data_IF_055069732583
#
_entry.id   IF_055069732583
#
_cell.length_a   1.000
_cell.length_b   1.000
_cell.length_c   1.000
_cell.angle_alpha   90.00
_cell.angle_beta   90.00
_cell.angle_gamma   90.00
#
_symmetry.space_group_name_H-M   'P 1'
#
loop_
_entity.id
_entity.type
_entity.pdbx_description
1 polymer ?
#
# COMPACT_ATOMS: atom_id res chain seq x y z
N UNK A 1 17.49 47.47 -5.17
CA UNK A 1 17.62 46.55 -5.77
C UNK A 1 16.82 45.53 -5.97
N UNK A 2 16.19 45.41 -7.04
CA UNK A 2 15.04 44.25 -7.13
C UNK A 2 15.02 43.20 -6.45
N UNK A 3 13.66 42.49 -6.05
CA UNK A 3 13.29 41.26 -5.65
C UNK A 3 13.38 41.13 -7.09
N UNK A 4 13.73 39.90 -7.34
CA UNK A 4 13.84 38.65 -7.91
C UNK A 4 13.30 37.65 -7.67
N UNK A 5 11.67 37.90 -8.59
CA UNK A 5 10.84 37.08 -8.80
C UNK A 5 11.30 35.63 -9.42
N UNK A 6 11.98 34.75 -8.68
CA UNK A 6 12.86 33.79 -9.77
C UNK A 6 11.32 32.89 -9.97
N UNK A 7 11.11 33.30 -11.51
CA UNK A 7 9.90 31.83 -12.24
C UNK A 7 10.88 30.95 -12.41
N UNK A 8 11.00 30.75 -11.63
CA UNK A 8 11.90 28.79 -11.51
C UNK A 8 10.82 28.30 -12.46
N UNK A 9 10.71 27.91 -13.66
CA UNK A 9 9.45 26.84 -13.88
C UNK A 9 9.65 25.55 -13.93
N UNK A 10 9.04 25.17 -13.17
CA UNK A 10 9.30 23.88 -11.91
C UNK A 10 9.34 22.77 -12.73
N UNK A 11 10.35 22.00 -12.60
CA UNK A 11 10.49 20.70 -13.37
C UNK A 11 9.65 19.79 -12.96
N UNK A 12 9.49 18.96 -13.84
CA UNK A 12 7.97 17.68 -13.42
C UNK A 12 8.82 17.25 -12.07
N UNK A 13 10.16 16.65 -12.13
CA UNK A 13 10.69 16.27 -10.37
C UNK A 13 10.48 16.98 -9.37
N UNK A 14 10.62 18.33 -9.85
CA UNK A 14 10.06 19.22 -8.38
C UNK A 14 8.96 19.23 -7.69
N UNK A 15 7.80 18.49 -8.91
CA UNK A 15 6.64 17.93 -8.21
C UNK A 15 6.48 17.47 -7.13
N UNK A 16 7.75 16.20 -6.75
CA UNK A 16 7.77 15.42 -5.85
C UNK A 16 8.71 15.46 -5.23
N UNK A 17 9.04 16.50 -4.88
CA UNK A 17 10.74 16.45 -3.93
C UNK A 17 10.77 17.78 -3.47
N UNK A 18 11.47 17.87 -1.84
CA UNK A 18 11.29 18.98 -0.95
C UNK A 18 13.19 18.69 -0.91
N UNK A 19 13.92 20.21 -0.95
CA UNK A 19 15.00 20.27 -0.35
C UNK A 19 15.16 20.94 1.19
N UNK A 20 16.22 20.00 2.07
CA UNK A 20 16.11 20.25 3.20
C UNK A 20 17.94 20.42 3.42
N UNK A 21 18.15 21.33 4.30
CA UNK A 21 19.81 21.54 4.56
C UNK A 21 20.10 20.60 5.85
N UNK A 22 21.26 19.76 5.89
CA UNK A 22 21.32 19.05 6.80
C UNK A 22 22.85 19.66 7.18
N UNK A 23 23.60 19.09 8.22
CA UNK A 23 25.27 19.17 8.61
C UNK A 23 25.56 18.25 9.06
N UNK A 24 26.73 18.29 8.63
CA UNK A 24 27.68 16.69 8.81
C UNK A 24 28.24 16.89 10.26
N UNK A 25 29.07 15.53 10.03
CA UNK A 25 29.41 15.21 11.82
C UNK A 25 31.29 16.70 12.22
N UNK A 26 31.69 17.25 10.83
CA UNK A 26 32.23 18.41 11.05
C UNK A 26 31.72 19.60 11.02
N UNK A 27 30.23 19.89 10.84
CA UNK A 27 29.85 20.70 10.79
C UNK A 27 29.34 21.67 9.87
N UNK A 28 29.73 21.33 8.55
CA UNK A 28 29.53 22.21 7.09
C UNK A 28 27.97 21.26 6.37
N UNK A 29 27.64 22.14 6.23
CA UNK A 29 25.99 22.42 5.77
C UNK A 29 25.76 22.23 4.60
N UNK A 30 25.00 21.24 4.09
CA UNK A 30 24.66 20.72 2.84
C UNK A 30 23.15 20.21 2.45
N UNK A 31 22.61 20.82 0.80
CA UNK A 31 20.99 20.46 0.81
C UNK A 31 21.02 19.09 0.33
N UNK A 32 20.42 18.15 0.98
CA UNK A 32 19.61 17.23 0.39
C UNK A 32 18.10 17.28 -0.03
N UNK A 33 18.08 16.36 -1.60
CA UNK A 33 16.63 16.10 -1.99
C UNK A 33 15.73 15.21 -1.65
N UNK A 34 14.57 15.53 -1.01
CA UNK A 34 14.03 14.34 0.18
C UNK A 34 12.84 13.95 -1.12
N UNK A 35 11.84 12.77 -0.74
CA UNK A 35 10.39 12.89 -1.60
C UNK A 35 9.50 13.29 -0.56
N UNK A 36 8.72 14.41 -1.08
CA UNK A 36 7.96 15.59 -0.40
C UNK A 36 6.54 14.70 0.71
N UNK A 37 6.52 15.11 1.55
CA UNK A 37 6.48 14.40 2.82
C UNK A 37 4.87 13.91 2.64
N UNK A 38 3.80 14.92 1.92
CA UNK A 38 2.00 15.29 1.34
C UNK A 38 1.70 15.01 0.25
N UNK A 39 1.05 13.78 0.01
CA UNK A 39 0.81 13.74 -1.48
C UNK A 39 -0.47 14.70 -1.73
N UNK A 40 -0.95 15.42 -1.01
CA UNK A 40 -2.01 16.54 -2.01
C UNK A 40 -1.23 17.72 -1.91
N UNK A 41 0.28 17.74 -1.53
CA UNK A 41 1.22 18.92 -2.10
C UNK A 41 1.90 18.39 -3.63
N UNK A 42 1.69 17.53 -3.52
CA UNK A 42 2.85 16.76 -4.87
C UNK A 42 1.27 16.96 -6.56
N UNK A 43 0.14 16.68 -5.60
CA UNK A 43 -1.12 16.97 -6.43
C UNK A 43 -0.94 18.09 -6.81
N UNK A 44 -1.40 19.12 -6.27
CA UNK A 44 -1.57 20.88 -6.34
C UNK A 44 -0.14 20.94 -6.81
N UNK A 45 0.99 20.36 -6.91
CA UNK A 45 2.42 21.14 -7.75
C UNK A 45 2.15 20.74 -9.33
N UNK A 46 1.62 19.37 -9.49
CA UNK A 46 1.38 18.96 -10.43
C UNK A 46 0.38 19.66 -11.39
N UNK A 47 -0.58 19.83 -10.93
CA UNK A 47 -1.61 20.62 -11.44
C UNK A 47 -1.41 22.07 -11.66
N UNK A 48 -0.48 22.80 -11.12
CA UNK A 48 0.18 24.03 -11.51
C UNK A 48 0.79 23.84 -12.10
N UNK A 49 1.74 22.92 -12.72
CA UNK A 49 2.93 22.45 -13.42
C UNK A 49 2.42 22.00 -14.86
N UNK A 50 0.94 21.48 -14.90
CA UNK A 50 0.18 20.97 -16.27
C UNK A 50 -0.67 22.07 -16.36
N UNK A 51 -0.94 23.07 -15.69
CA UNK A 51 -2.19 24.38 -16.19
C UNK A 51 -3.62 23.82 -16.00
N UNK A 52 -3.76 22.46 -15.23
CA UNK A 52 -5.37 21.84 -15.55
C UNK A 52 -5.43 20.77 -14.07
N UNK A 53 -6.75 20.91 -13.67
CA UNK A 53 -6.39 19.84 -12.97
C UNK A 53 -7.06 18.72 -12.93
N UNK A 54 -6.20 18.00 -12.04
CA UNK A 54 -5.95 16.11 -12.10
C UNK A 54 -6.93 15.47 -11.60
N UNK A 55 -7.62 14.28 -12.56
CA UNK A 55 -8.54 13.59 -11.73
C UNK A 55 -8.50 11.74 -11.09
N UNK A 56 -9.36 11.15 -10.54
CA UNK A 56 -8.78 10.09 -10.18
C UNK A 56 -7.62 9.59 -10.64
N UNK A 57 -7.72 9.24 -11.95
CA UNK A 57 -6.67 8.48 -12.19
C UNK A 57 -5.06 8.75 -12.44
N UNK A 58 -5.84 9.78 -13.07
CA UNK A 58 -4.14 10.87 -12.88
C UNK A 58 -3.50 10.85 -11.37
N UNK A 59 -4.45 11.04 -10.43
CA UNK A 59 -3.75 10.99 -8.86
C UNK A 59 -3.77 9.54 -8.92
N UNK A 60 -3.73 8.39 -8.95
CA UNK A 60 -3.61 7.29 -9.20
C UNK A 60 -2.80 6.82 -9.63
N UNK A 61 -1.98 7.21 -10.82
CA UNK A 61 -0.91 7.21 -11.61
C UNK A 61 0.49 8.20 -10.60
N UNK A 62 -0.05 9.49 -10.44
CA UNK A 62 1.05 10.22 -9.41
C UNK A 62 1.22 9.27 -8.36
N UNK A 63 0.20 9.05 -7.76
CA UNK A 63 1.07 7.75 -6.70
C UNK A 63 1.83 6.53 -7.09
N UNK A 64 1.39 6.32 -8.11
CA UNK A 64 2.66 5.00 -8.61
C UNK A 64 3.73 5.80 -8.70
N UNK A 65 3.65 6.74 -9.51
CA UNK A 65 5.05 7.53 -10.17
C UNK A 65 5.59 8.02 -8.89
N UNK A 66 5.16 8.88 -7.70
CA UNK A 66 6.06 8.90 -6.46
C UNK A 66 6.22 7.45 -5.81
N UNK A 67 5.72 6.52 -5.63
CA UNK A 67 6.05 5.16 -4.78
C UNK A 67 7.53 4.92 -5.57
N UNK A 68 7.00 5.04 -6.53
CA UNK A 68 8.32 4.22 -7.65
C UNK A 68 9.51 5.11 -7.68
N UNK A 69 9.20 6.53 -7.81
CA UNK A 69 10.50 7.47 -7.27
C UNK A 69 11.31 7.24 -5.96
N UNK A 70 10.20 7.49 -4.91
CA UNK A 70 10.79 7.48 -3.08
C UNK A 70 11.08 5.76 -3.31
N UNK A 71 10.41 4.97 -3.46
CA UNK A 71 10.86 3.73 -3.69
C UNK A 71 11.18 2.78 -4.86
N UNK A 72 12.03 3.44 -5.61
CA UNK A 72 12.68 2.93 -6.97
C UNK A 72 11.72 1.93 -7.50
N UNK A 73 12.20 2.13 -8.83
CA UNK A 73 11.77 0.60 -9.78
C UNK A 73 12.69 -0.05 -9.51
N UNK A 74 12.52 -0.98 -8.67
CA UNK A 74 13.88 -2.13 -8.68
C UNK A 74 13.71 -3.37 -10.23
N UNK A 75 14.27 -2.82 -10.97
CA UNK A 75 15.10 -3.73 -11.74
C UNK A 75 16.19 -4.08 -11.36
N UNK A 76 16.18 -5.68 -10.58
CA UNK A 76 17.10 -5.84 -9.75
C UNK A 76 17.51 -4.76 -8.80
N UNK A 77 17.48 -5.62 -7.05
CA UNK A 77 17.92 -4.90 -6.07
C UNK A 77 17.77 -3.75 -5.57
N UNK A 78 17.16 -3.58 -4.00
CA UNK A 78 17.13 -2.43 -2.85
C UNK A 78 16.37 -1.35 -3.61
N UNK A 79 15.16 -1.10 -2.82
CA UNK A 79 14.64 0.21 -2.71
C UNK A 79 13.85 0.50 -1.37
N UNK A 80 14.28 1.13 -0.50
CA UNK A 80 13.51 1.04 0.90
C UNK A 80 12.18 1.40 1.22
N UNK A 81 11.34 0.68 0.66
CA UNK A 81 10.47 -0.05 1.41
C UNK A 81 10.61 -0.26 3.18
N UNK A 82 10.18 -0.70 3.85
CA UNK A 82 11.16 -1.08 5.39
C UNK A 82 11.43 -2.62 5.09
N UNK A 83 12.52 -2.66 5.43
CA UNK A 83 12.93 -4.20 5.28
C UNK A 83 12.52 -5.13 5.99
N UNK A 84 11.52 -5.84 5.22
CA UNK A 84 10.51 -6.98 5.79
C UNK A 84 10.58 -8.15 4.90
N UNK A 85 11.94 -8.63 4.03
CA UNK A 85 12.28 -9.67 3.40
C UNK A 85 11.13 -10.83 3.79
N UNK A 86 9.99 -11.01 3.35
CA UNK A 86 9.31 -12.04 3.64
C UNK A 86 9.02 -12.50 2.11
N UNK A 87 9.06 -11.45 1.65
CA UNK A 87 8.14 -11.83 -0.06
C UNK A 87 9.44 -11.78 -1.20
N UNK A 88 10.33 -11.19 -0.61
CA UNK A 88 11.35 -10.27 -1.24
C UNK A 88 10.84 -8.74 -2.44
N UNK A 89 11.04 -7.79 -2.19
CA UNK A 89 10.54 -6.48 -2.61
C UNK A 89 10.08 -6.69 -4.16
N UNK A 90 10.42 -6.67 -4.79
CA UNK A 90 9.53 -7.15 -6.30
C UNK A 90 8.12 -8.34 -6.19
N UNK A 91 8.44 -9.26 -4.71
CA UNK A 91 7.04 -9.80 -4.70
C UNK A 91 5.78 -9.08 -4.18
N UNK A 92 6.37 -8.13 -2.92
CA UNK A 92 5.36 -7.76 -2.62
C UNK A 92 5.03 -6.59 -3.88
N UNK A 93 6.13 -5.76 -4.36
CA UNK A 93 5.88 -4.66 -5.28
C UNK A 93 4.52 -5.30 -6.19
N UNK A 94 4.72 -6.23 -6.88
CA UNK A 94 3.58 -7.41 -7.82
C UNK A 94 2.38 -7.37 -6.86
N UNK A 95 1.93 -7.67 -5.44
CA UNK A 95 1.11 -8.05 -4.56
C UNK A 95 0.21 -6.43 -4.68
N UNK A 96 1.16 -5.39 -4.41
CA UNK A 96 0.61 -4.11 -4.02
C UNK A 96 0.22 -3.35 -5.86
N UNK A 97 0.89 -3.81 -6.74
CA UNK A 97 0.56 -3.53 -7.86
C UNK A 97 -0.82 -3.80 -8.41
N UNK A 98 -1.10 -5.11 -8.06
CA UNK A 98 -2.16 -5.78 -8.66
C UNK A 98 -3.25 -5.08 -7.31
N UNK A 99 -3.14 -5.40 -6.08
CA UNK A 99 -4.03 -4.59 -4.67
C UNK A 99 -4.30 -3.37 -5.68
N UNK A 100 -3.64 -2.38 -5.50
CA UNK A 100 -4.51 -1.34 -6.16
C UNK A 100 -5.34 -1.01 -7.12
N UNK A 101 -4.78 -1.89 -8.09
CA UNK A 101 -6.09 -1.56 -9.60
C UNK A 101 -7.38 -1.58 -8.87
N UNK A 102 -8.13 -2.09 -8.03
CA UNK A 102 -9.55 -2.19 -7.66
C UNK A 102 -9.94 -1.09 -6.49
N UNK A 103 -9.26 -0.39 -5.77
CA UNK A 103 -9.26 0.91 -5.05
C UNK A 103 -10.25 1.03 -5.53
N UNK A 104 -11.58 1.84 -4.61
CA UNK A 104 -12.67 2.36 -5.03
C UNK A 104 -13.91 1.47 -5.56
N UNK A 105 -13.65 0.43 -5.94
CA UNK A 105 -14.49 -0.57 -5.95
C UNK A 105 -15.29 -1.38 -4.54
N UNK A 106 -16.76 -1.59 -5.31
CA UNK A 106 -17.76 -1.89 -4.35
C UNK A 106 -17.47 -3.28 -3.65
N UNK A 107 -18.17 -3.34 -2.47
CA UNK A 107 -17.93 -4.74 -2.16
C UNK A 107 -19.08 -5.60 -2.70
N UNK A 108 -19.20 -6.58 -2.60
CA UNK A 108 -19.96 -7.81 -3.03
C UNK A 108 -19.95 -8.83 -2.76
N UNK A 109 -20.78 -9.50 -2.00
CA UNK A 109 -20.55 -10.22 -0.85
C UNK A 109 -20.27 -11.60 -2.04
N UNK A 110 -19.55 -12.87 -1.81
CA UNK A 110 -19.84 -13.91 -2.73
C UNK A 110 -18.71 -13.31 -4.23
N UNK A 111 -18.20 -11.54 -4.35
CA UNK A 111 -17.55 -11.38 -5.64
C UNK A 111 -16.38 -12.01 -5.10
N UNK A 112 -15.51 -11.99 -6.47
CA UNK A 112 -14.12 -12.66 -6.59
C UNK A 112 -13.22 -12.44 -7.94
N UNK A 113 -14.12 -11.33 -8.39
CA UNK A 113 -13.58 -10.92 -9.72
C UNK A 113 -13.55 -9.60 -10.42
N UNK A 114 -12.61 -9.23 -11.02
CA UNK A 114 -12.86 -7.44 -11.47
C UNK A 114 -14.47 -7.16 -12.06
N UNK A 115 -15.15 -8.20 -12.43
CA UNK A 115 -16.03 -8.46 -13.19
C UNK A 115 -17.35 -8.33 -12.42
N UNK A 116 -17.39 -9.36 -11.33
CA UNK A 116 -18.19 -9.43 -9.70
C UNK A 116 -17.84 -8.14 -8.42
N UNK A 117 -17.04 -7.73 -8.58
CA UNK A 117 -16.01 -7.30 -7.63
C UNK A 117 -15.54 -7.93 -6.65
N UNK A 118 -15.69 -7.50 -5.68
CA UNK A 118 -14.83 -8.45 -4.44
C UNK A 118 -15.43 -8.68 -3.08
N UNK A 119 -15.82 -9.37 -2.31
CA UNK A 119 -15.97 -9.22 -0.87
C UNK A 119 -14.49 -9.60 -0.69
N UNK A 120 -13.90 -9.61 0.62
CA UNK A 120 -12.87 -9.76 1.64
C UNK A 120 -11.66 -10.31 1.11
N UNK A 121 -12.68 -12.23 1.35
CA UNK A 121 -11.66 -13.27 1.22
C UNK A 121 -11.46 -13.50 -0.73
N UNK A 122 -12.40 -12.82 -1.48
CA UNK A 122 -12.19 -12.88 -2.98
C UNK A 122 -11.13 -11.88 -3.25
N UNK A 123 -11.33 -10.89 -2.87
CA UNK A 123 -10.19 -9.57 -3.61
C UNK A 123 -8.80 -10.32 -3.09
N UNK A 124 -8.29 -10.83 -1.88
CA UNK A 124 -7.04 -10.90 -1.23
C UNK A 124 -6.50 -12.82 -2.32
N UNK A 125 -7.81 -13.23 -2.54
CA UNK A 125 -7.01 -14.51 -3.56
C UNK A 125 -6.95 -14.20 -5.02
N UNK A 126 -8.29 -13.16 -5.17
CA UNK A 126 -7.48 -12.69 -6.73
C UNK A 126 -6.04 -12.01 -6.62
N UNK A 127 -5.64 -11.06 -5.56
CA UNK A 127 -4.81 -10.07 -5.47
C UNK A 127 -3.62 -10.92 -5.34
N UNK A 128 -3.11 -12.04 -4.70
CA UNK A 128 -2.05 -13.78 -4.27
C UNK A 128 -2.16 -14.10 -5.59
N UNK A 129 -3.07 -14.63 -6.16
CA UNK A 129 -3.24 -15.16 -7.57
C UNK A 129 -2.77 -14.42 -8.37
N UNK A 130 -3.42 -13.17 -8.94
CA UNK A 130 -3.07 -12.75 -10.11
C UNK A 130 -1.68 -11.86 -9.97
N UNK A 131 -1.13 -11.70 -8.88
CA UNK A 131 0.00 -11.13 -8.99
C UNK A 131 1.20 -11.44 -9.13
N UNK A 132 1.21 -13.19 -9.35
CA UNK A 132 1.69 -14.25 -9.22
C UNK A 132 2.58 -14.46 -8.41
N UNK A 133 2.12 -13.70 -7.19
CA UNK A 133 3.59 -14.36 -6.00
C UNK A 133 2.54 -15.51 -4.96
N UNK A 134 1.37 -16.07 -5.02
CA UNK A 134 0.91 -17.22 -4.22
C UNK A 134 -0.36 -17.51 -5.10
N UNK A 135 -0.42 -18.96 -5.41
CA UNK A 135 -1.90 -19.08 -6.06
C UNK A 135 -2.84 -19.67 -4.69
N UNK A 136 -3.64 -18.95 -4.66
CA UNK A 136 -4.95 -18.66 -3.86
C UNK A 136 -6.13 -19.12 -4.47
N UNK A 137 -6.66 -20.36 -4.65
CA UNK A 137 -8.11 -20.14 -4.61
C UNK A 137 -9.17 -19.76 -3.96
N UNK A 138 -10.33 -19.49 -4.98
CA UNK A 138 -10.78 -18.89 -4.03
C UNK A 138 -11.45 -19.48 -2.66
N UNK A 139 -11.29 -19.33 -1.83
CA UNK A 139 -11.75 -19.79 -0.34
C UNK A 139 -12.51 -18.89 0.63
N UNK A 140 -12.89 -18.75 2.05
CA UNK A 140 -13.24 -17.92 2.59
C UNK A 140 -12.29 -17.11 3.74
N UNK A 141 -12.49 -16.55 4.63
CA UNK A 141 -11.39 -16.04 5.32
C UNK A 141 -10.45 -16.48 6.08
N UNK A 142 -11.61 -17.92 7.10
CA UNK A 142 -11.04 -18.49 7.65
C UNK A 142 -9.84 -19.95 7.20
N UNK A 143 -10.53 -19.79 5.82
CA UNK A 143 -9.89 -20.98 4.82
C UNK A 143 -8.55 -20.45 4.45
N UNK A 144 -8.33 -19.09 4.46
CA UNK A 144 -7.13 -18.23 3.97
C UNK A 144 -6.18 -18.64 5.21
N UNK A 145 -6.96 -18.43 6.41
CA UNK A 145 -5.99 -18.30 7.90
C UNK A 145 -5.68 -19.83 8.02
N UNK A 146 -6.79 -20.94 7.91
CA UNK A 146 -6.08 -22.03 8.39
C UNK A 146 -4.74 -22.69 7.45
N UNK A 147 -4.10 -22.09 6.73
CA UNK A 147 -2.84 -22.23 5.61
C UNK A 147 -1.97 -21.25 5.95
N UNK A 148 -2.81 -20.04 7.14
CA UNK A 148 -1.68 -19.68 7.24
C UNK A 148 -0.85 -20.08 8.61
N UNK A 149 1.01 -19.59 8.69
CA UNK A 149 1.08 -19.38 9.87
C UNK A 149 0.55 -18.16 10.31
N UNK A 150 0.71 -18.44 11.98
CA UNK A 150 0.33 -17.56 12.80
C UNK A 150 1.92 -16.26 12.80
N UNK A 151 1.30 -14.73 12.43
CA UNK A 151 2.68 -14.44 12.80
C UNK A 151 2.72 -13.35 14.44
N UNK A 152 3.37 -12.93 15.17
CA UNK A 152 3.17 -11.64 16.06
C UNK A 152 2.79 -10.41 15.41
N UNK A 153 2.63 -9.41 15.98
CA UNK A 153 2.83 -7.68 15.36
C UNK A 153 3.81 -7.44 14.72
N UNK A 154 4.64 -7.80 16.05
CA UNK A 154 6.26 -7.09 16.03
C UNK A 154 6.61 -7.61 14.72
N UNK A 155 6.78 -9.13 14.66
CA UNK A 155 6.87 -9.90 13.33
C UNK A 155 6.01 -9.81 11.88
N UNK A 156 4.78 -9.31 11.75
CA UNK A 156 4.59 -9.52 11.01
C UNK A 156 4.99 -7.53 9.72
N UNK A 157 5.03 -8.15 8.68
CA UNK A 157 5.69 -7.62 7.37
C UNK A 157 4.55 -7.37 6.05
N UNK A 158 5.25 -6.25 5.67
CA UNK A 158 4.60 -5.82 4.06
C UNK A 158 3.73 -7.63 3.35
N UNK A 159 2.55 -7.74 2.84
CA UNK A 159 2.48 -8.40 2.27
C UNK A 159 2.22 -10.00 3.13
N UNK A 160 1.78 -9.85 4.49
CA UNK A 160 1.22 -10.46 5.19
C UNK A 160 0.53 -10.35 5.00
N UNK A 161 -0.99 -11.13 6.03
CA UNK A 161 -2.16 -11.27 5.76
C UNK A 161 -2.69 -10.67 6.99
N UNK A 162 -3.72 -9.93 7.71
CA UNK A 162 -4.17 -9.41 9.08
C UNK A 162 -5.71 -9.73 8.56
N UNK A 163 -6.37 -10.85 10.14
CA UNK A 163 -7.48 -11.33 10.02
C UNK A 163 -8.26 -10.59 10.97
N UNK A 164 -9.49 -10.85 11.48
CA UNK A 164 -10.38 -10.07 12.46
C UNK A 164 -11.72 -10.81 12.33
N UNK A 165 -12.44 -11.16 13.59
CA UNK A 165 -13.54 -11.81 14.36
C UNK A 165 -14.37 -10.85 14.36
N UNK A 166 -15.65 -11.37 14.43
CA UNK A 166 -16.71 -10.25 15.07
C UNK A 166 -17.48 -9.37 13.80
N UNK A 167 -16.75 -8.92 12.77
CA UNK A 167 -17.39 -7.99 12.05
C UNK A 167 -18.32 -7.86 11.58
N UNK A 168 -18.77 -9.36 11.81
CA UNK A 168 -20.41 -9.84 10.89
C UNK A 168 -20.93 -11.11 11.52
N UNK A 169 -21.61 -11.39 11.65
CA UNK A 169 -22.59 -13.27 12.08
C UNK A 169 -22.12 -14.13 11.04
N UNK A 170 -20.86 -14.55 11.55
CA UNK A 170 -20.54 -15.58 11.11
C UNK A 170 -20.24 -16.67 11.73
N UNK A 171 -20.41 -17.76 11.17
CA UNK A 171 -20.31 -19.72 12.03
C UNK A 171 -18.77 -20.06 12.08
N UNK A 172 -18.01 -18.66 12.27
CA UNK A 172 -16.08 -19.08 12.05
C UNK A 172 -15.46 -18.34 12.72
N UNK A 173 -14.22 -18.24 13.11
CA UNK A 173 -14.11 -17.28 14.13
C UNK A 173 -13.44 -16.02 13.38
N UNK A 174 -12.84 -16.21 12.03
CA UNK A 174 -12.48 -15.37 11.34
C UNK A 174 -13.76 -14.44 10.32
N UNK A 175 -14.00 -13.65 10.21
CA UNK A 175 -14.69 -12.82 9.83
C UNK A 175 -14.61 -11.99 8.55
N UNK A 176 -13.44 -11.57 8.94
CA UNK A 176 -12.79 -10.35 7.48
C UNK A 176 -11.34 -10.38 7.81
N UNK A 177 -10.70 -9.77 6.93
CA UNK A 177 -9.66 -10.20 6.18
C UNK A 177 -8.87 -8.80 5.26
N UNK A 178 -7.42 -8.81 5.47
CA UNK A 178 -6.99 -7.71 4.69
C UNK A 178 -5.45 -8.06 4.84
N UNK A 179 -4.87 -7.49 3.43
CA UNK A 179 -3.68 -7.46 3.39
C UNK A 179 -2.70 -6.05 4.05
N UNK A 180 -1.85 -6.81 4.49
CA UNK A 180 -1.08 -5.70 5.77
C UNK A 180 0.31 -5.27 4.87
N UNK A 181 -0.20 -3.69 4.93
CA UNK A 181 1.12 -2.83 4.28
C UNK A 181 2.30 -2.17 4.90
N UNK A 182 1.83 -2.53 5.89
CA UNK A 182 3.11 -1.89 7.27
C UNK A 182 2.53 -0.69 8.25
N UNK A 183 3.02 -0.69 8.99
CA UNK A 183 2.53 -0.08 10.42
C UNK A 183 1.50 0.01 10.76
N UNK A 184 0.76 0.70 10.61
CA UNK A 184 -1.16 1.07 11.42
C UNK A 184 -1.93 0.95 9.92
N UNK A 185 -1.69 0.12 8.61
CA UNK A 185 -2.40 0.21 7.22
C UNK A 185 -2.07 -1.48 7.19
N UNK A 186 -3.47 -1.52 6.58
CA UNK A 186 -4.38 -2.64 5.54
C UNK A 186 -4.85 -2.13 4.46
N UNK A 187 -4.83 -2.81 3.32
CA UNK A 187 -5.68 -2.89 1.73
C UNK A 187 -6.89 -3.64 2.26
N UNK A 188 -7.59 -3.89 1.90
CA UNK A 188 -8.98 -4.62 2.29
C UNK A 188 -10.25 -4.36 1.12
N UNK A 189 -10.79 -5.07 1.14
CA UNK A 189 -11.97 -4.80 0.23
C UNK A 189 -13.20 -4.82 1.48
N UNK A 190 -13.00 -3.49 1.99
CA UNK A 190 -13.70 -2.31 2.47
C UNK A 190 -15.27 -1.99 1.75
N UNK A 191 -16.25 -1.26 1.99
CA UNK A 191 -17.13 -0.93 1.45
C UNK A 191 -16.62 0.97 1.26
N UNK A 192 -16.08 1.75 0.59
CA UNK A 192 -15.56 0.37 -0.53
C UNK A 192 -13.93 0.05 -0.39
N UNK A 193 -13.33 -0.72 -1.66
CA UNK A 193 -11.82 -1.26 -1.54
C UNK A 193 -10.96 -0.14 -0.87
N UNK A 194 -10.53 -0.07 0.49
CA UNK A 194 -9.46 1.35 0.02
C UNK A 194 -8.42 0.47 1.56
N UNK A 195 -7.32 1.25 2.03
CA UNK A 195 -6.89 1.57 2.99
C UNK A 195 -7.74 1.41 4.36
N UNK A 196 -7.07 1.22 5.25
CA UNK A 196 -8.03 0.81 6.71
C UNK A 196 -6.51 1.16 7.61
N UNK A 197 -6.81 2.08 8.47
CA UNK A 197 -6.23 2.47 10.10
C UNK A 197 -6.22 1.12 10.82
N UNK A 198 -5.24 0.12 11.03
CA UNK A 198 -5.54 -1.10 11.72
C UNK A 198 -5.36 -0.68 13.30
N UNK A 199 -5.14 0.48 13.95
CA UNK A 199 -5.25 0.86 14.87
C UNK A 199 -5.94 1.30 15.31
N UNK A 200 -7.03 2.05 14.45
CA UNK A 200 -8.34 2.86 14.72
C UNK A 200 -9.30 1.73 15.99
N UNK A 201 -10.05 2.23 16.87
CA UNK A 201 -10.93 1.77 17.99
C UNK A 201 -11.25 0.35 17.58
N UNK A 202 -12.12 0.22 16.03
CA UNK A 202 -13.14 -0.78 15.91
C UNK A 202 -12.31 -1.82 14.87
N UNK A 203 -11.07 -1.20 14.25
CA UNK A 203 -10.36 -3.02 14.12
C UNK A 203 -9.29 -3.11 15.12
N UNK A 204 -9.36 -2.83 16.11
CA UNK A 204 -8.69 -3.36 17.33
C UNK A 204 -9.29 -4.03 17.91
N UNK A 205 -10.83 -3.57 18.31
CA UNK A 205 -11.64 -4.43 19.30
C UNK A 205 -12.28 -5.76 17.77
N UNK A 206 -11.92 -6.21 16.81
CA UNK A 206 -11.82 -7.06 15.90
C UNK A 206 -10.65 -8.02 15.38
N UNK A 207 -9.51 -7.20 16.01
CA UNK A 207 -8.31 -7.74 15.94
C UNK A 207 -8.21 -9.48 15.95
N UNK A 208 -7.85 -10.21 15.29
CA UNK A 208 -7.85 -11.79 15.53
C UNK A 208 -6.41 -12.18 15.75
N UNK A 209 -5.73 -12.35 14.36
CA UNK A 209 -4.25 -12.57 14.01
C UNK A 209 -3.72 -11.65 13.02
N UNK A 210 -2.07 -11.71 12.96
CA UNK A 210 -1.54 -12.10 11.30
C UNK A 210 -1.11 -13.26 10.90
N UNK A 211 -1.37 -13.50 9.78
CA UNK A 211 -0.73 -14.72 9.22
C UNK A 211 0.00 -14.80 7.83
N UNK A 212 0.55 -15.00 7.90
CA UNK A 212 1.58 -15.27 6.78
C UNK A 212 1.60 -16.87 5.88
N UNK A 213 1.35 -16.59 4.40
CA UNK A 213 0.89 -18.01 3.28
C UNK A 213 2.40 -18.53 3.49
N UNK A 214 2.09 -19.84 3.41
CA UNK A 214 3.50 -21.03 3.40
C UNK A 214 4.14 -20.53 1.73
N UNK A 215 5.61 -20.56 1.62
CA UNK A 215 6.36 -20.62 0.45
C UNK A 215 6.63 -19.00 0.00
N UNK A 216 6.45 -17.99 0.96
CA UNK A 216 6.40 -16.17 0.79
C UNK A 216 8.34 -16.64 1.38
N UNK A 217 9.01 -16.61 0.77
CA UNK A 217 10.61 -16.97 1.52
C UNK A 217 11.37 -16.19 2.03
N UNK A 218 11.74 -16.66 2.95
CA UNK A 218 12.42 -15.62 4.20
C UNK A 218 13.49 -14.86 4.48
#
# INVERSE_FOLDING_TARGET
>A
MEDKQVEGQFSFADCFVEYEEREDEDGNSYTVVIPMKRMETVYRNLESWMGKSIGLEEKTNVQKVYMLAKYGTSSSGNAGIPAGSAMGDLAFARLFSEASRYIGYPYVWGGSSPSTSFDCSGYVCWVYTHSGVYNLPRTTAQGIFDQCAVVSREKARPGDLIFFTGTYASGTPVSHIGIYMGGSRMLHCGSPIGYADIDSRYWKSHFYAFGRLPTIPE
#
